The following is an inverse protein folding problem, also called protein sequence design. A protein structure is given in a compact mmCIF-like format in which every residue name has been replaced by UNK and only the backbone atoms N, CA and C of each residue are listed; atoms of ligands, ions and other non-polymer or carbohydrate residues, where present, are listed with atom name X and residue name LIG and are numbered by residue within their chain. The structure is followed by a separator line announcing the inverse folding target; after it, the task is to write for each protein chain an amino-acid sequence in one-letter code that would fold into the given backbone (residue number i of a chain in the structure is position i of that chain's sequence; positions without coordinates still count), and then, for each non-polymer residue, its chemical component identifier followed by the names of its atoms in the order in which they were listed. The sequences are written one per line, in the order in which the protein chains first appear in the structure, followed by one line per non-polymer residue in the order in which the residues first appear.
data_IF_226834606313
#
_entry.id   IF_226834606313
#
_cell.length_a   1.000
_cell.length_b   1.000
_cell.length_c   1.000
_cell.angle_alpha   90.00
_cell.angle_beta   90.00
_cell.angle_gamma   90.00
#
_symmetry.space_group_name_H-M   'P 1'
#
loop_
_entity.id
_entity.type
_entity.pdbx_description
1 polymer ?
#
# COMPACT_ATOMS: atom_id res chain seq x y z
N UNK A 1 3.05 -6.70 20.66
CA UNK A 1 2.78 -5.73 20.06
C UNK A 1 3.26 -5.92 18.48
N UNK A 2 2.31 -6.19 17.51
CA UNK A 2 2.52 -5.88 16.43
C UNK A 2 2.11 -4.72 15.71
N UNK A 3 3.32 -4.24 15.58
CA UNK A 3 3.89 -3.36 14.63
C UNK A 3 3.02 -2.67 13.02
N UNK A 4 2.42 -1.94 13.15
CA UNK A 4 1.97 -1.21 11.68
C UNK A 4 2.99 -0.72 10.77
N UNK A 5 3.25 -1.39 9.95
CA UNK A 5 4.85 -1.38 8.74
C UNK A 5 3.67 -1.17 7.49
N UNK A 6 3.73 -0.07 7.32
CA UNK A 6 3.83 0.60 5.72
C UNK A 6 4.68 0.01 4.46
N UNK A 7 3.91 -0.32 3.86
CA UNK A 7 5.28 -0.88 2.52
C UNK A 7 4.93 -0.51 1.25
N UNK A 8 3.83 0.86 1.11
CA UNK A 8 3.48 1.22 -0.13
C UNK A 8 2.84 2.54 0.61
N UNK A 9 2.40 3.49 -0.23
CA UNK A 9 1.87 4.24 -0.55
C UNK A 9 0.53 4.65 -1.58
N UNK A 10 -0.96 4.67 -1.17
CA UNK A 10 -1.87 4.96 -1.64
C UNK A 10 -2.16 6.63 -2.15
N UNK A 11 -2.23 6.52 -3.81
CA UNK A 11 -1.93 8.36 -4.32
C UNK A 11 -3.44 8.33 -4.70
N UNK A 12 -3.44 9.42 -3.95
CA UNK A 12 -4.99 10.11 -4.81
C UNK A 12 -4.89 11.26 -5.95
N UNK A 13 -5.41 10.92 -6.56
CA UNK A 13 -5.12 11.82 -8.16
C UNK A 13 -4.98 13.11 -7.88
N UNK A 14 -5.73 13.77 -6.26
CA UNK A 14 -5.37 15.14 -5.89
C UNK A 14 -3.85 15.67 -5.42
N UNK A 15 -3.30 14.09 -5.59
CA UNK A 15 -1.34 13.99 -4.93
C UNK A 15 -1.69 13.38 -3.21
N UNK A 16 -2.45 13.35 -2.42
CA UNK A 16 -2.62 13.30 -1.38
C UNK A 16 -1.78 11.67 -1.11
N UNK A 17 -1.08 11.64 0.10
CA UNK A 17 -0.55 10.44 0.03
C UNK A 17 -1.06 9.48 1.14
N UNK A 18 -0.97 8.60 1.33
CA UNK A 18 -1.54 7.72 2.68
C UNK A 18 -0.30 6.65 2.63
N UNK A 19 0.26 6.05 3.91
CA UNK A 19 1.17 5.33 3.84
C UNK A 19 0.12 3.50 4.27
N UNK A 20 0.44 3.08 3.26
CA UNK A 20 -0.34 1.31 3.57
C UNK A 20 0.38 0.54 3.67
N UNK A 21 -0.39 -0.75 4.31
CA UNK A 21 -0.02 -2.44 4.54
C UNK A 21 -0.43 -2.99 3.62
N UNK A 22 0.34 -3.58 2.43
CA UNK A 22 -0.41 -4.70 1.90
C UNK A 22 -0.34 -6.15 2.42
N UNK A 23 -1.30 -7.09 2.40
CA UNK A 23 -1.26 -8.03 2.90
C UNK A 23 -1.78 -8.95 1.58
N UNK A 24 -0.98 -9.65 1.38
CA UNK A 24 -1.23 -10.72 -0.01
C UNK A 24 -2.71 -11.65 0.60
N UNK A 25 -4.08 -12.18 -0.20
CA UNK A 25 -4.64 -12.81 -0.17
C UNK A 25 -4.50 -13.84 -1.35
N UNK A 26 -4.32 -15.29 -0.38
CA UNK A 26 -3.62 -16.55 -0.72
C UNK A 26 -4.31 -16.93 -1.78
N UNK A 27 -5.39 -16.93 -2.23
CA UNK A 27 -6.20 -17.19 -3.23
C UNK A 27 -6.42 -16.72 -4.47
N UNK A 28 -6.19 -15.00 -4.39
CA UNK A 28 -5.71 -14.32 -5.38
C UNK A 28 -4.94 -13.64 -5.49
N UNK A 29 -4.76 -12.94 -6.72
CA UNK A 29 -3.58 -11.50 -6.64
C UNK A 29 -3.61 -10.48 -6.10
N UNK A 30 -4.66 -10.40 -5.58
CA UNK A 30 -5.32 -9.15 -5.29
C UNK A 30 -4.40 -9.07 -3.31
N UNK A 31 -4.67 -7.74 -3.42
CA UNK A 31 -3.71 -7.83 -1.91
C UNK A 31 -5.35 -6.50 -0.95
N UNK A 32 -5.05 -6.73 0.22
CA UNK A 32 -5.88 -5.88 0.92
C UNK A 32 -5.25 -4.51 1.31
N UNK A 33 -5.30 -3.75 1.70
CA UNK A 33 -4.72 -2.40 1.25
C UNK A 33 -5.32 -2.14 2.97
N UNK A 34 -4.37 -2.04 3.63
CA UNK A 34 -4.68 -1.75 4.89
C UNK A 34 -4.13 -0.25 5.71
N UNK A 35 -4.84 0.73 5.81
CA UNK A 35 -4.74 2.21 6.72
C UNK A 35 -3.68 1.98 8.13
N UNK A 36 -2.95 2.70 8.60
CA UNK A 36 -2.81 2.86 10.42
C UNK A 36 -3.83 2.88 10.72
N UNK A 37 -5.05 3.49 10.41
CA UNK A 37 -5.98 3.56 11.31
C UNK A 37 -7.02 2.25 11.49
N UNK A 38 -7.09 1.77 10.41
CA UNK A 38 -7.89 0.02 10.32
C UNK A 38 -7.00 -0.69 10.98
N UNK A 39 -5.85 -0.67 10.75
CA UNK A 39 -4.64 -1.45 11.82
C UNK A 39 -5.00 -1.32 13.43
N UNK A 40 -4.66 -0.07 13.70
CA UNK A 40 -5.11 0.12 15.12
C UNK A 40 -6.38 0.10 15.72
N UNK A 41 -7.49 0.22 14.62
CA UNK A 41 -8.96 -0.23 14.95
C UNK A 41 -8.91 -1.69 15.06
N UNK A 42 -8.87 -2.79 14.46
CA UNK A 42 -9.20 -4.54 13.93
C UNK A 42 -10.22 -4.02 12.93
N UNK A 43 -10.03 -3.12 12.25
CA UNK A 43 -11.09 -2.85 11.40
C UNK A 43 -10.96 -3.98 9.90
N UNK A 44 -11.89 -4.19 9.30
CA UNK A 44 -11.95 -5.11 8.40
C UNK A 44 -11.77 -3.97 6.92
N UNK A 45 -10.35 -4.22 6.37
CA UNK A 45 -9.78 -3.49 4.94
C UNK A 45 -10.91 -3.20 4.35
N UNK A 46 -11.24 -2.04 3.55
CA UNK A 46 -11.90 -2.04 2.73
C UNK A 46 -11.96 -1.37 1.33
N UNK A 47 -10.78 -1.56 0.83
CA UNK A 47 -9.73 -1.03 -0.26
C UNK A 47 -8.76 -2.88 -0.58
N UNK A 48 -9.00 -3.12 -1.69
CA UNK A 48 -7.82 -4.07 -2.37
C UNK A 48 -7.23 -3.59 -3.49
N UNK A 49 -6.17 -3.67 -3.71
CA UNK A 49 -5.36 -3.79 -5.35
C UNK A 49 -4.71 -4.70 -5.89
N UNK A 50 -4.69 -4.39 -6.93
CA UNK A 50 -4.69 -5.61 -7.52
C UNK A 50 -3.45 -4.84 -8.72
N UNK A 51 -2.01 -5.35 -8.84
CA UNK A 51 -0.88 -5.02 -9.86
C UNK A 51 -1.00 -3.97 -11.25
N UNK A 52 -2.18 -5.34 -11.80
CA UNK A 52 -2.59 -4.23 -13.52
C UNK A 52 -3.91 -4.27 -13.70
N UNK A 53 -4.93 -4.27 -12.48
CA UNK A 53 -6.09 -3.43 -12.32
C UNK A 53 -6.36 -2.43 -11.32
N UNK A 54 -5.37 -2.14 -10.54
CA UNK A 54 -5.28 -0.84 -9.76
C UNK A 54 -6.02 -1.46 -8.34
N UNK A 55 -6.36 0.22 -8.03
CA UNK A 55 -7.04 -0.05 -6.67
C UNK A 55 -8.61 -0.19 -7.24
N UNK A 56 -9.32 -0.93 -6.32
CA UNK A 56 -10.66 -1.18 -5.79
C UNK A 56 -11.01 -0.83 -4.79
N UNK A 57 -12.44 -0.79 -4.75
CA UNK A 57 -13.56 -0.23 -3.49
C UNK A 57 -14.59 -1.01 -3.18
N UNK A 58 -14.19 -2.27 -2.79
CA UNK A 58 -15.92 -2.93 -2.44
C UNK A 58 -15.66 -3.42 -3.90
N UNK A 59 -15.56 -3.91 -4.82
CA UNK A 59 -15.28 -3.90 -5.81
C UNK A 59 -15.55 -2.74 -6.90
N UNK A 60 -15.31 -2.16 -6.70
CA UNK A 60 -15.69 -1.02 -7.58
C UNK A 60 -14.45 -0.78 -8.14
N UNK A 61 -13.92 0.02 -9.10
CA UNK A 61 -12.67 0.12 -9.95
C UNK A 61 -12.19 1.84 -9.18
N UNK A 62 -11.30 2.35 -8.76
CA UNK A 62 -10.80 3.92 -8.24
C UNK A 62 -9.72 4.22 -9.01
N UNK A 63 -10.33 5.01 -10.72
CA UNK A 63 -9.80 5.27 -11.44
C UNK A 63 -8.81 6.74 -10.58
N UNK A 64 -7.43 6.45 -11.15
CA UNK A 64 -6.74 7.77 -10.98
C UNK A 64 -5.91 7.08 -9.65
N UNK A 65 -6.13 6.12 -8.57
CA UNK A 65 -6.11 6.14 -7.13
C UNK A 65 -4.57 5.02 -7.72
N UNK A 66 -3.25 5.47 -7.40
CA UNK A 66 -2.21 4.61 -7.39
C UNK A 66 -1.15 3.93 -5.90
N UNK A 67 -0.78 2.85 -6.10
CA UNK A 67 -0.15 2.27 -5.45
C UNK A 67 1.02 2.14 -5.61
N UNK A 68 2.25 2.99 -4.39
CA UNK A 68 3.68 2.74 -5.22
C UNK A 68 4.50 2.19 -3.84
N UNK A 69 5.21 1.45 -4.06
CA UNK A 69 6.21 1.19 -3.08
C UNK A 69 6.59 2.27 -2.19
N UNK A 70 6.55 2.41 -1.13
CA UNK A 70 7.43 3.08 -0.36
C UNK A 70 8.74 2.78 -0.36
N UNK A 71 9.30 3.36 -0.79
CA UNK A 71 10.60 3.68 -1.52
C UNK A 71 11.39 3.25 -0.51
N UNK A 72 12.00 1.85 -0.42
CA UNK A 72 13.20 2.18 0.90
C UNK A 72 13.98 3.30 1.32
N UNK A 73 14.06 3.99 2.55
CA UNK A 73 14.84 4.74 2.93
C UNK A 73 16.15 4.42 2.85
N UNK A 74 16.41 3.76 1.83
CA UNK A 74 18.30 3.27 2.23
C UNK A 74 19.06 4.56 1.52
N UNK A 75 19.48 5.70 1.98
CA UNK A 75 20.06 6.37 1.17
C UNK A 75 21.50 5.01 0.73
N UNK A 76 21.53 4.93 -0.77
CA UNK A 76 22.38 4.38 -1.62
C UNK A 76 23.93 5.50 -1.46
N UNK A 77 24.58 5.27 -0.08
CA UNK A 77 25.86 5.80 0.14
C UNK A 77 26.39 4.23 -0.62
N UNK A 78 26.63 4.46 -1.64
CA UNK A 78 27.41 3.58 -2.35
C UNK A 78 29.12 4.43 -2.32
N UNK A 79 29.52 3.32 -1.03
CA UNK A 79 31.21 4.14 -1.07
C UNK A 79 31.87 3.08 -2.19
N UNK A 80 32.39 4.03 -2.94
CA UNK A 80 33.26 3.84 -4.07
C UNK A 80 34.44 3.64 -3.42
N UNK A 81 34.53 2.58 -3.24
CA UNK A 81 35.94 1.70 -3.08
C UNK A 81 37.19 2.55 -4.33
N UNK A 82 37.78 3.04 -4.15
CA UNK A 82 38.84 3.74 -4.54
C UNK A 82 40.12 3.55 -3.96
#
# INVERSE_FOLDING_TARGET
MTVFKPTHLLVAPAGEQIPVMLISQKESLRYLVVTAEEYEEGSTPIYEWHPCEGVTYRGYHLNGLEILPLECQQPLQYSALV
#
